data_IF_621272856764
#
_entry.id   IF_621272856764
#
_cell.length_a   1.000
_cell.length_b   1.000
_cell.length_c   1.000
_cell.angle_alpha   90.00
_cell.angle_beta   90.00
_cell.angle_gamma   90.00
#
_symmetry.space_group_name_H-M   'P 1'
#
loop_
_entity.id
_entity.type
_entity.pdbx_description
1 polymer ?
#
# COMPACT_ATOMS: atom_id res chain seq x y z
N UNK A 1 7.12 -14.13 -6.83
CA UNK A 1 8.66 -13.78 -6.54
C UNK A 1 9.65 -14.63 -6.70
N UNK A 2 9.91 -15.19 -7.72
CA UNK A 2 10.84 -16.23 -8.54
C UNK A 2 12.32 -15.64 -8.03
N UNK A 3 13.06 -15.92 -7.16
CA UNK A 3 14.45 -15.70 -7.27
C UNK A 3 14.92 -14.69 -6.57
N UNK A 4 13.83 -13.93 -5.48
CA UNK A 4 14.40 -12.43 -4.73
C UNK A 4 14.03 -12.68 -3.35
N UNK A 5 14.16 -13.69 -2.65
CA UNK A 5 13.68 -13.82 -1.49
C UNK A 5 14.43 -12.49 -0.52
N UNK A 6 15.03 -11.89 -0.37
CA UNK A 6 15.56 -10.84 0.23
C UNK A 6 14.22 -9.27 0.43
N UNK A 7 14.49 -8.72 1.26
CA UNK A 7 13.25 -7.78 1.66
C UNK A 7 14.70 -6.38 1.13
N UNK A 8 13.68 -5.66 -0.12
CA UNK A 8 14.49 -4.22 -0.26
C UNK A 8 14.69 -3.32 1.35
N UNK A 9 14.18 -3.50 2.77
CA UNK A 9 14.18 -3.24 3.43
C UNK A 9 13.40 -1.59 3.24
N UNK A 10 13.99 -0.57 2.71
CA UNK A 10 13.20 0.63 2.75
C UNK A 10 11.99 1.01 1.87
N UNK A 11 11.30 0.00 1.15
CA UNK A 11 10.14 0.19 0.07
C UNK A 11 8.95 0.43 0.99
N UNK A 12 8.76 0.04 2.47
CA UNK A 12 7.62 0.43 3.05
C UNK A 12 7.68 1.84 3.42
N UNK A 13 8.84 2.62 3.92
CA UNK A 13 8.91 3.76 4.26
C UNK A 13 8.89 4.66 3.35
N UNK A 14 9.59 4.30 2.06
CA UNK A 14 9.52 5.37 0.72
C UNK A 14 8.05 5.00 0.71
N UNK A 15 7.00 4.14 0.40
CA UNK A 15 5.56 4.21 0.05
C UNK A 15 5.09 4.98 0.44
N UNK A 16 5.44 4.64 2.53
CA UNK A 16 4.56 5.77 2.96
C UNK A 16 4.99 7.16 2.71
N UNK A 17 6.04 7.54 2.62
CA UNK A 17 6.44 8.96 2.25
C UNK A 17 5.34 9.34 1.05
N UNK A 18 5.55 8.78 0.23
CA UNK A 18 5.09 9.39 -1.45
C UNK A 18 3.63 9.37 -1.36
N UNK A 19 3.21 8.16 -0.64
CA UNK A 19 1.35 8.27 -0.42
C UNK A 19 1.14 10.02 0.42
N UNK A 20 1.97 9.91 1.32
CA UNK A 20 1.87 11.14 2.32
C UNK A 20 2.33 12.93 1.28
N UNK A 21 2.87 12.77 0.15
CA UNK A 21 3.06 13.71 -0.47
C UNK A 21 2.06 13.61 -1.70
N UNK A 22 1.75 12.50 -1.94
CA UNK A 22 0.73 12.46 -2.65
C UNK A 22 -0.71 13.26 -2.19
N UNK A 23 -0.85 12.93 -1.04
CA UNK A 23 -2.26 13.25 -0.36
C UNK A 23 -2.12 15.11 0.06
N UNK A 24 -0.58 15.56 0.46
CA UNK A 24 -0.34 16.74 0.48
C UNK A 24 -0.65 17.50 -0.62
N UNK A 25 -0.30 17.14 -1.80
CA UNK A 25 -0.54 17.77 -3.59
C UNK A 25 -2.32 17.52 -3.86
N UNK A 26 -2.72 16.54 -3.52
CA UNK A 26 -3.70 16.38 -4.24
C UNK A 26 -5.03 15.93 -2.91
N UNK A 27 -5.48 16.86 -2.17
CA UNK A 27 -6.42 16.29 -0.68
C UNK A 27 -7.65 15.55 -1.07
N UNK A 28 -8.05 15.32 -1.88
CA UNK A 28 -9.36 14.54 -2.38
C UNK A 28 -8.69 12.96 -3.05
N UNK A 29 -7.47 13.16 -3.72
CA UNK A 29 -7.40 11.60 -3.48
C UNK A 29 -7.16 10.51 -2.76
N UNK A 30 -7.90 9.39 -2.41
CA UNK A 30 -7.90 8.37 -2.24
C UNK A 30 -6.28 7.43 -1.99
N UNK A 31 -5.40 7.08 -1.44
CA UNK A 31 -4.08 6.33 -1.31
C UNK A 31 -4.56 5.24 -0.76
N UNK A 32 -3.96 4.17 -1.39
CA UNK A 32 -4.63 2.54 -0.72
C UNK A 32 -2.95 1.77 -0.93
N UNK A 33 -2.44 1.39 0.46
CA UNK A 33 -0.65 0.38 0.17
C UNK A 33 -1.30 -0.63 0.43
N UNK A 34 -1.28 -1.55 -0.92
CA UNK A 34 -1.09 -2.92 -0.54
C UNK A 34 0.07 -3.64 0.05
N UNK A 35 -0.42 -4.37 1.29
CA UNK A 35 0.95 -4.92 1.84
C UNK A 35 1.26 -6.19 2.36
N UNK A 36 2.37 -6.95 2.40
CA UNK A 36 2.23 -8.32 3.11
C UNK A 36 2.61 -8.31 4.84
N UNK A 37 3.86 -7.33 4.64
CA UNK A 37 4.40 -6.64 6.32
C UNK A 37 4.81 -5.59 5.93
N UNK A 38 4.17 -4.51 7.06
CA UNK A 38 5.20 -2.60 6.96
C UNK A 38 6.57 -3.02 8.16
N UNK A 39 7.58 -2.74 6.97
CA UNK A 39 8.46 -2.71 7.59
C UNK A 39 9.56 -1.31 7.63
N UNK A 40 8.61 -0.17 8.87
CA UNK A 40 9.20 0.84 9.19
C UNK A 40 10.01 0.86 10.53
N UNK A 41 11.04 0.73 10.27
CA UNK A 41 11.93 0.07 11.85
C UNK A 41 12.21 1.54 12.55
N UNK A 42 12.69 1.33 13.48
CA UNK A 42 13.03 2.16 14.93
C UNK A 42 11.82 3.48 14.36
N UNK A 43 12.65 4.66 14.32
CA UNK A 43 12.45 6.08 14.07
C UNK A 43 11.01 6.25 13.49
N UNK A 44 10.80 5.18 11.86
CA UNK A 44 10.67 5.29 11.14
C UNK A 44 8.55 4.99 11.19
N UNK A 45 8.39 4.05 12.35
CA UNK A 45 7.58 3.94 12.36
C UNK A 45 6.78 4.87 12.67
N UNK A 46 6.73 5.71 13.64
CA UNK A 46 5.96 6.77 13.80
C UNK A 46 6.10 7.77 12.82
N UNK A 47 7.14 8.51 12.08
CA UNK A 47 7.17 9.33 11.44
C UNK A 47 6.55 9.39 10.11
N UNK A 48 6.87 8.03 9.87
CA UNK A 48 6.13 7.68 8.77
C UNK A 48 4.78 6.69 8.10
N UNK A 49 4.98 5.43 9.10
CA UNK A 49 3.52 4.85 9.49
C UNK A 49 2.34 5.33 9.72
N UNK A 50 3.06 5.19 11.27
CA UNK A 50 1.37 6.22 12.15
C UNK A 50 1.14 7.73 11.54
N UNK A 51 2.14 8.37 10.76
CA UNK A 51 1.48 10.10 10.33
C UNK A 51 1.00 9.95 9.17
N UNK A 52 1.50 8.59 8.01
CA UNK A 52 0.73 8.97 6.81
C UNK A 52 -0.57 8.49 7.16
N UNK A 53 -1.15 7.56 8.39
CA UNK A 53 -2.34 6.91 8.96
C UNK A 53 -3.57 8.16 9.72
N UNK A 54 -2.81 8.62 10.50
CA UNK A 54 -2.91 9.76 11.12
C UNK A 54 -3.48 10.49 10.51
N UNK A 55 -2.65 11.47 9.90
CA UNK A 55 -2.51 12.94 9.76
C UNK A 55 -3.25 12.85 8.39
N UNK A 56 -2.35 12.21 7.39
CA UNK A 56 -3.16 12.03 5.63
C UNK A 56 -3.76 10.84 5.05
N UNK A 57 -4.44 10.25 6.41
CA UNK A 57 -5.30 9.48 5.95
C UNK A 57 -5.06 8.19 5.11
N UNK A 58 -4.22 7.92 4.77
CA UNK A 58 -3.55 6.71 3.86
C UNK A 58 -3.99 5.29 4.31
N UNK A 59 -4.28 4.71 3.64
CA UNK A 59 -5.03 3.17 3.63
C UNK A 59 -4.69 2.52 3.48
N UNK A 60 -4.09 1.06 4.45
CA UNK A 60 -3.54 -0.13 4.47
C UNK A 60 -3.76 -1.28 4.61
N UNK A 61 -3.67 -2.01 3.39
CA UNK A 61 -4.69 -3.23 3.14
C UNK A 61 -4.20 -4.20 2.87
N UNK A 62 -3.97 -5.41 4.01
CA UNK A 62 -3.19 -6.36 4.12
C UNK A 62 -3.49 -7.81 3.25
N UNK A 63 -2.89 -7.75 1.73
CA UNK A 63 -3.46 -8.30 0.51
C UNK A 63 -2.61 -8.56 -0.20
N UNK A 64 -2.18 -9.89 -0.56
CA UNK A 64 -1.64 -10.23 -1.40
C UNK A 64 -2.01 -10.33 -2.73
N UNK A 65 -1.58 -9.46 -3.64
CA UNK A 65 -1.87 -9.31 -5.00
C UNK A 65 -1.36 -10.45 -5.89
N UNK A 66 -2.24 -10.30 -6.87
CA UNK A 66 -2.41 -11.74 -8.03
C UNK A 66 -2.40 -10.72 -9.44
N UNK A 67 -3.06 -10.35 -9.59
CA UNK A 67 -2.71 -9.40 -11.20
C UNK A 67 -3.64 -8.09 -10.62
N UNK A 68 -2.85 -7.41 -11.72
CA UNK A 68 -3.65 -6.01 -12.04
C UNK A 68 -3.81 -6.10 -13.46
N UNK A 69 -4.97 -5.56 -13.49
CA UNK A 69 -6.01 -5.81 -15.18
C UNK A 69 -6.65 -4.44 -15.33
N UNK A 70 -7.10 -4.15 -16.60
CA UNK A 70 -7.47 -2.84 -17.24
C UNK A 70 -9.09 -3.74 -17.66
N UNK A 71 -9.70 -2.76 -17.28
CA UNK A 71 -11.31 -2.75 -17.81
C UNK A 71 -11.18 -1.64 -19.33
N UNK A 72 -10.66 -0.98 -19.55
CA UNK A 72 -10.29 0.05 -20.45
C UNK A 72 -10.47 1.33 -19.72
N UNK A 73 -10.91 1.71 -18.98
CA UNK A 73 -11.53 2.96 -18.27
C UNK A 73 -10.21 2.87 -17.32
N UNK A 74 -10.23 1.70 -16.22
CA UNK A 74 -10.08 1.87 -15.04
C UNK A 74 -9.30 0.78 -14.36
N UNK A 75 -7.86 1.21 -13.48
CA UNK A 75 -6.88 -0.61 -13.20
C UNK A 75 -7.77 -1.05 -12.24
N UNK A 76 -7.94 -2.60 -12.42
CA UNK A 76 -8.26 -3.22 -11.51
C UNK A 76 -7.52 -4.23 -10.85
N UNK A 77 -6.96 -3.94 -9.47
CA UNK A 77 -7.05 -4.64 -8.76
C UNK A 77 -6.97 -5.87 -8.21
N UNK A 78 -6.55 -7.18 -8.30
CA UNK A 78 -6.92 -8.37 -7.53
C UNK A 78 -5.95 -9.09 -7.25
N UNK A 79 -6.22 -9.49 -5.74
CA UNK A 79 -5.60 -9.97 -4.96
C UNK A 79 -6.50 -10.81 -3.79
N UNK A 80 -5.51 -11.41 -2.72
CA UNK A 80 -6.44 -12.13 -1.77
C UNK A 80 -6.20 -11.39 -0.33
N UNK A 81 -7.44 -11.23 0.36
CA UNK A 81 -7.03 -10.30 1.80
C UNK A 81 -7.11 -11.46 2.17
N UNK A 82 -5.73 -11.28 3.35
CA UNK A 82 -4.93 -12.24 4.00
C UNK A 82 -5.73 -12.01 5.40
N UNK A 83 -6.36 -11.47 5.77
CA UNK A 83 -7.44 -10.82 7.22
C UNK A 83 -8.24 -11.73 6.96
N UNK A 84 -8.92 -11.93 6.28
CA UNK A 84 -10.28 -12.63 5.67
C UNK A 84 -10.37 -13.71 4.65
N UNK A 85 -9.20 -14.23 4.06
CA UNK A 85 -8.83 -15.25 3.23
C UNK A 85 -10.04 -15.09 2.08
N UNK A 86 -10.25 -14.00 1.85
CA UNK A 86 -11.56 -13.52 0.74
C UNK A 86 -10.79 -12.89 -1.01
N UNK A 87 -10.93 -13.52 -1.88
CA UNK A 87 -10.74 -12.69 -3.14
C UNK A 87 -11.24 -11.23 -2.97
N UNK A 88 -10.38 -10.54 -3.45
CA UNK A 88 -10.98 -8.40 -3.13
C UNK A 88 -10.11 -8.59 -4.83
N UNK A 89 -11.61 -7.73 -5.51
CA UNK A 89 -10.92 -7.11 -6.83
C UNK A 89 -11.26 -5.31 -6.25
N UNK A 90 -11.03 -4.88 -6.39
CA UNK A 90 -10.86 -3.19 -6.42
C UNK A 90 -10.30 -2.17 -7.57
N UNK A 91 -11.51 -1.49 -8.03
CA UNK A 91 -11.47 -0.66 -9.44
C UNK A 91 -10.61 0.69 -8.63
N UNK A 92 -9.81 1.24 -9.50
CA UNK A 92 -9.05 2.27 -9.09
C UNK A 92 -9.17 3.06 -10.50
#
# INVERSE_FOLDING_TARGET
QIGREWCSKICCTVSANMAMEIREELPDCHVYIYYMDIRTFGLYETKYYWKSQEEFKVKYIKARIAEVTSDGERLIVKGEDTLVKRPITIPF
#
